data_IF_882056114610
#
_entry.id   IF_882056114610
#
_cell.length_a   1.000
_cell.length_b   1.000
_cell.length_c   1.000
_cell.angle_alpha   90.00
_cell.angle_beta   90.00
_cell.angle_gamma   90.00
#
_symmetry.space_group_name_H-M   'P 1'
#
loop_
_entity.id
_entity.type
_entity.pdbx_description
1 polymer ?
#
# COMPACT_ATOMS: atom_id res chain seq x y z
N UNK A 1 14.14 10.84 -2.98
CA UNK A 1 14.16 11.99 -2.99
C UNK A 1 15.69 13.20 -2.83
N UNK A 2 15.27 13.88 -3.37
CA UNK A 2 17.02 14.67 -3.26
C UNK A 2 18.59 14.15 -4.04
N UNK A 3 18.06 13.42 -4.89
CA UNK A 3 19.10 12.53 -5.11
C UNK A 3 20.08 13.17 -6.41
N UNK A 4 18.84 13.68 -7.33
CA UNK A 4 18.73 14.47 -8.38
C UNK A 4 19.31 16.07 -7.59
N UNK A 5 19.33 16.49 -7.10
CA UNK A 5 20.24 17.85 -6.07
C UNK A 5 21.38 17.05 -5.68
N UNK A 6 21.96 16.00 -5.50
CA UNK A 6 23.05 16.00 -4.85
C UNK A 6 23.07 15.76 -3.24
N UNK A 7 21.46 15.39 -2.96
CA UNK A 7 21.88 15.41 -1.72
C UNK A 7 20.39 14.06 -1.06
N UNK A 8 21.05 12.97 -1.25
CA UNK A 8 20.37 11.61 -0.95
C UNK A 8 20.25 11.36 0.28
N UNK A 9 18.68 10.97 0.68
CA UNK A 9 17.89 11.52 1.83
C UNK A 9 17.16 12.58 2.36
N UNK A 10 17.42 13.65 1.49
CA UNK A 10 16.60 14.83 2.24
C UNK A 10 14.97 15.20 2.59
N UNK A 11 14.52 13.27 2.11
CA UNK A 11 12.71 13.54 2.28
C UNK A 11 13.15 13.41 4.13
N UNK A 12 13.83 12.89 4.94
CA UNK A 12 14.06 12.94 5.83
C UNK A 12 13.45 14.37 6.18
N UNK A 13 14.79 15.22 5.73
CA UNK A 13 14.65 16.96 6.12
C UNK A 13 12.94 17.89 5.63
N UNK A 14 12.73 17.00 4.79
CA UNK A 14 11.10 17.61 4.39
C UNK A 14 10.39 16.80 5.33
N UNK A 15 10.02 15.97 5.35
CA UNK A 15 9.21 15.61 6.71
C UNK A 15 9.21 15.81 7.55
N UNK A 16 10.62 16.36 8.24
CA UNK A 16 10.92 17.60 9.48
C UNK A 16 9.98 18.84 9.13
N UNK A 17 10.20 19.41 7.93
CA UNK A 17 9.54 20.67 7.78
C UNK A 17 7.86 20.65 7.47
N UNK A 18 7.07 18.94 6.65
CA UNK A 18 6.03 19.51 6.45
C UNK A 18 5.51 19.34 8.36
N UNK A 19 6.04 18.33 8.74
CA UNK A 19 5.41 18.26 10.04
C UNK A 19 4.99 19.85 10.91
N UNK A 20 6.03 20.32 10.79
CA UNK A 20 5.63 21.95 10.96
C UNK A 20 4.46 22.91 10.51
N UNK A 21 3.91 22.40 9.38
CA UNK A 21 3.42 23.23 8.82
C UNK A 21 1.85 23.53 9.44
N UNK A 22 1.01 24.43 9.48
CA UNK A 22 0.04 24.23 10.33
C UNK A 22 -0.82 23.57 8.93
N UNK A 23 -2.51 23.29 9.34
CA UNK A 23 -3.24 22.95 8.90
C UNK A 23 -3.32 21.19 8.44
N UNK A 24 -1.72 21.16 7.98
CA UNK A 24 -1.61 19.55 7.60
C UNK A 24 -1.78 18.74 8.99
N UNK A 25 -2.72 17.53 8.54
CA UNK A 25 -3.58 16.70 9.53
C UNK A 25 -2.62 15.04 9.56
N UNK A 26 -2.44 15.09 7.99
CA UNK A 26 -2.25 13.42 7.77
C UNK A 26 -0.82 14.06 6.70
N UNK A 27 0.10 13.38 6.77
CA UNK A 27 1.34 13.17 5.49
C UNK A 27 1.78 11.56 4.77
N UNK A 28 1.10 11.25 3.84
CA UNK A 28 1.34 10.07 3.39
C UNK A 28 2.44 9.85 2.26
N UNK A 29 3.48 9.06 2.47
CA UNK A 29 4.16 8.45 1.51
C UNK A 29 3.87 7.41 0.48
N UNK A 30 4.28 7.91 -0.68
CA UNK A 30 4.06 7.28 -1.85
C UNK A 30 5.39 6.17 -2.75
N UNK A 31 5.34 5.76 -2.62
CA UNK A 31 6.37 5.03 -4.06
C UNK A 31 7.90 5.33 -3.89
N UNK A 32 7.50 4.29 -2.56
CA UNK A 32 9.30 4.15 -1.97
C UNK A 32 10.09 2.70 -2.57
N UNK A 33 10.80 2.70 -3.20
CA UNK A 33 12.35 1.63 -3.00
C UNK A 33 12.35 0.65 -2.47
N UNK A 34 12.17 -0.73 -1.50
CA UNK A 34 12.58 -1.34 -0.75
C UNK A 34 14.37 -1.18 -0.19
N UNK A 35 14.97 -0.90 -0.83
CA UNK A 35 16.41 -0.69 -1.13
C UNK A 35 16.69 1.14 -0.86
N UNK A 36 15.86 1.78 -0.66
CA UNK A 36 15.95 2.99 -0.39
C UNK A 36 15.77 3.64 1.43
N UNK A 37 15.18 2.01 1.97
CA UNK A 37 14.53 2.13 3.67
C UNK A 37 15.84 2.07 4.19
N UNK A 38 16.06 3.70 4.57
CA UNK A 38 17.34 3.66 5.79
C UNK A 38 16.59 3.59 7.41
N UNK A 39 17.46 3.63 7.77
CA UNK A 39 17.16 3.53 9.58
C UNK A 39 16.98 5.27 9.33
N UNK A 40 17.54 5.99 9.10
CA UNK A 40 17.10 7.51 8.99
C UNK A 40 16.23 7.83 8.28
N UNK A 41 15.48 6.61 7.60
CA UNK A 41 13.88 7.18 7.25
C UNK A 41 13.08 6.89 8.10
N UNK A 42 13.18 5.15 8.32
CA UNK A 42 12.13 4.60 9.03
C UNK A 42 12.11 5.79 10.59
N UNK A 43 13.67 6.36 11.15
CA UNK A 43 13.17 7.28 12.09
C UNK A 43 12.35 8.45 11.77
N UNK A 44 12.88 9.08 11.02
CA UNK A 44 11.78 10.00 10.42
C UNK A 44 10.29 10.02 10.32
N UNK A 45 10.01 8.74 10.00
CA UNK A 45 8.57 8.57 9.92
C UNK A 45 7.77 8.36 11.84
N UNK A 46 8.65 7.72 12.41
CA UNK A 46 8.51 7.59 13.79
C UNK A 46 8.20 8.94 14.29
N UNK A 47 9.45 9.65 14.00
CA UNK A 47 9.23 11.03 14.85
C UNK A 47 8.05 12.36 14.47
N UNK A 48 7.86 11.72 13.07
CA UNK A 48 7.08 12.80 12.66
C UNK A 48 5.52 12.16 12.75
N UNK A 49 4.70 12.94 13.72
CA UNK A 49 3.47 12.52 13.86
C UNK A 49 2.33 12.74 13.09
N UNK A 50 2.45 13.45 12.19
CA UNK A 50 1.58 14.00 10.86
C UNK A 50 1.83 12.83 9.81
N UNK A 51 3.22 12.19 9.79
CA UNK A 51 3.78 11.15 9.16
C UNK A 51 2.61 9.59 9.24
N UNK A 52 1.60 9.22 8.31
CA UNK A 52 0.45 8.35 8.90
C UNK A 52 1.30 7.10 8.28
N UNK A 53 1.04 6.12 9.34
CA UNK A 53 1.46 4.74 9.27
C UNK A 53 1.17 3.71 8.01
N UNK A 54 1.81 4.03 6.71
CA UNK A 54 1.56 3.70 5.82
C UNK A 54 2.45 3.90 4.82
N UNK A 55 2.89 2.63 4.05
CA UNK A 55 4.21 3.22 2.88
C UNK A 55 3.87 2.27 1.53
N UNK A 56 3.97 2.89 0.54
CA UNK A 56 3.77 1.84 -0.99
C UNK A 56 5.16 1.64 -1.16
N UNK A 57 5.24 0.34 -1.32
CA UNK A 57 6.65 -0.10 -1.78
C UNK A 57 6.49 -1.33 -2.87
N UNK A 58 6.38 -0.97 -3.85
CA UNK A 58 6.66 -1.58 -5.20
C UNK A 58 7.50 -2.52 -5.72
N UNK A 59 7.22 -4.06 -4.84
CA UNK A 59 8.31 -4.45 -4.71
C UNK A 59 8.77 -5.30 -6.70
N UNK A 60 7.57 -5.16 -7.32
CA UNK A 60 7.25 -5.86 -8.70
C UNK A 60 7.68 -7.41 -8.33
N UNK A 61 8.10 -8.20 -7.69
CA UNK A 61 8.43 -9.68 -7.91
C UNK A 61 9.22 -9.83 -6.53
N UNK A 62 9.61 -10.98 -6.04
CA UNK A 62 10.20 -11.40 -4.59
C UNK A 62 11.56 -12.27 -5.53
N UNK A 63 11.56 -12.97 -6.72
CA UNK A 63 12.59 -13.54 -7.02
C UNK A 63 13.46 -12.73 -7.71
N UNK A 64 15.28 -13.04 -6.95
CA UNK A 64 16.25 -12.02 -7.70
C UNK A 64 16.64 -12.19 -8.91
N UNK A 65 16.22 -13.47 -9.92
CA UNK A 65 16.86 -13.14 -11.20
C UNK A 65 15.41 -12.58 -11.68
N UNK A 66 14.66 -12.46 -11.84
CA UNK A 66 12.97 -11.37 -12.58
C UNK A 66 13.67 -10.37 -12.35
N UNK A 67 13.80 -9.92 -10.75
CA UNK A 67 14.16 -8.77 -10.47
C UNK A 67 15.13 -8.23 -10.93
N UNK A 68 16.14 -8.74 -10.94
CA UNK A 68 17.37 -8.59 -12.18
C UNK A 68 17.27 -7.95 -13.50
N UNK A 69 16.12 -9.07 -14.18
CA UNK A 69 16.07 -8.90 -15.22
C UNK A 69 14.99 -7.61 -15.18
N UNK A 70 14.30 -7.22 -14.68
CA UNK A 70 13.22 -6.35 -14.41
C UNK A 70 14.11 -5.02 -14.26
N UNK A 71 15.37 -5.00 -14.12
CA UNK A 71 16.73 -4.06 -13.70
C UNK A 71 16.06 -3.29 -12.73
N UNK A 72 15.56 -3.72 -11.53
CA UNK A 72 15.35 -3.22 -10.19
C UNK A 72 17.06 -3.67 -9.40
N UNK A 73 16.88 -2.72 -8.45
CA UNK A 73 17.99 -2.43 -7.18
C UNK A 73 17.84 -3.39 -6.25
N UNK A 74 18.70 -4.15 -5.41
CA UNK A 74 18.30 -5.37 -4.81
C UNK A 74 17.63 -6.33 -4.92
N UNK A 75 17.20 -7.26 -3.89
CA UNK A 75 16.93 -8.32 -4.07
C UNK A 75 15.94 -8.71 -2.75
N UNK A 76 15.50 -10.07 -2.92
CA UNK A 76 14.30 -10.84 -1.72
C UNK A 76 14.54 -10.00 -0.52
N UNK A 77 15.85 -10.72 -0.37
CA UNK A 77 16.67 -10.20 1.07
C UNK A 77 16.44 -8.64 1.80
N UNK A 78 16.88 -7.43 0.71
CA UNK A 78 16.47 -6.04 0.81
C UNK A 78 15.22 -6.07 0.89
N UNK A 79 14.04 -6.90 0.51
CA UNK A 79 12.83 -6.50 0.73
C UNK A 79 12.27 -6.76 2.14
N UNK A 80 12.72 -8.23 2.01
CA UNK A 80 12.38 -8.75 3.17
C UNK A 80 12.83 -8.21 4.83
N UNK A 81 14.67 -7.79 4.41
CA UNK A 81 15.28 -6.78 5.84
C UNK A 81 14.10 -5.12 5.48
N UNK A 82 13.65 -5.32 4.21
CA UNK A 82 13.08 -3.38 4.78
C UNK A 82 11.63 -3.67 5.55
N UNK A 83 10.85 -4.82 5.00
CA UNK A 83 9.73 -5.17 5.53
C UNK A 83 9.51 -5.06 7.35
N UNK A 84 11.11 -5.98 7.41
CA UNK A 84 10.97 -6.28 8.78
C UNK A 84 11.23 -5.44 9.99
N UNK A 85 12.30 -4.46 9.55
CA UNK A 85 12.70 -3.13 10.36
C UNK A 85 11.30 -2.13 10.13
N UNK A 86 10.66 -2.08 8.92
CA UNK A 86 9.23 -1.20 9.07
C UNK A 86 8.50 -1.52 10.32
N UNK A 87 7.74 -2.43 10.29
CA UNK A 87 7.05 -3.39 11.35
C UNK A 87 7.51 -3.68 12.59
N UNK A 88 9.06 -3.40 12.65
CA UNK A 88 8.98 -3.43 14.22
C UNK A 88 9.28 -2.16 14.72
N UNK A 89 9.91 -1.52 13.85
CA UNK A 89 9.64 0.50 13.74
C UNK A 89 8.76 1.16 14.01
N UNK A 90 7.42 0.50 13.87
CA UNK A 90 6.24 0.86 13.00
C UNK A 90 4.98 0.05 13.94
N UNK A 91 4.81 -0.03 14.48
CA UNK A 91 3.58 -1.15 15.02
C UNK A 91 2.72 -0.42 14.61
N UNK A 92 1.63 -1.58 13.42
CA UNK A 92 0.72 -1.25 12.92
C UNK A 92 0.80 -0.45 11.44
N UNK A 93 1.96 -0.53 10.91
CA UNK A 93 2.31 -0.17 9.84
C UNK A 93 1.31 -0.89 8.71
N UNK A 94 0.78 -0.08 7.82
CA UNK A 94 -0.21 -0.27 6.39
C UNK A 94 1.05 -0.59 5.40
N UNK A 95 1.67 -1.70 5.16
CA UNK A 95 2.08 -2.16 3.33
C UNK A 95 1.47 -2.17 2.45
N UNK A 96 1.67 -1.59 1.76
CA UNK A 96 1.19 -1.34 0.09
C UNK A 96 2.38 -1.91 -0.71
N UNK A 97 2.29 -2.95 -1.81
CA UNK A 97 2.52 -3.12 -2.59
C UNK A 97 2.06 -3.64 -4.08
N UNK A 98 2.61 -3.24 -5.32
CA UNK A 98 2.96 -3.98 -6.56
C UNK A 98 3.25 -4.92 -7.16
N UNK A 99 2.93 -5.86 -7.79
CA UNK A 99 3.48 -6.79 -8.45
C UNK A 99 2.99 -6.81 -9.74
N UNK A 100 4.27 -7.46 -10.50
CA UNK A 100 4.00 -7.93 -12.47
C UNK A 100 4.28 -9.31 -12.15
N UNK A 101 2.96 -9.84 -12.79
CA UNK A 101 2.97 -11.39 -13.00
C UNK A 101 3.42 -11.94 -14.50
N UNK A 102 4.18 -12.66 -15.04
CA UNK A 102 4.09 -13.18 -16.29
C UNK A 102 5.10 -12.04 -16.91
N UNK A 103 7.02 -11.78 -16.33
CA UNK A 103 7.23 -10.40 -16.94
C UNK A 103 8.24 -11.78 -17.78
N UNK A 104 8.89 -11.63 -18.97
CA UNK A 104 9.35 -11.99 -20.24
C UNK A 104 10.73 -13.53 -19.37
N UNK A 105 10.36 -14.69 -19.39
CA UNK A 105 11.16 -15.78 -18.81
C UNK A 105 10.57 -15.64 -17.50
N UNK A 106 9.71 -14.99 -16.52
CA UNK A 106 9.66 -15.80 -15.54
C UNK A 106 9.10 -17.49 -15.61
N UNK A 107 9.39 -18.00 -14.26
CA UNK A 107 9.54 -19.39 -14.38
C UNK A 107 8.25 -20.13 -13.84
N UNK A 108 7.52 -21.13 -13.67
CA UNK A 108 6.64 -21.87 -12.95
C UNK A 108 6.54 -21.61 -11.20
N UNK A 109 7.99 -22.02 -10.90
CA UNK A 109 8.65 -22.23 -9.93
C UNK A 109 8.83 -20.74 -9.39
N UNK A 110 9.57 -20.10 -10.11
CA UNK A 110 9.52 -18.12 -9.59
C UNK A 110 8.18 -17.55 -9.38
N UNK A 111 6.81 -17.94 -10.32
CA UNK A 111 5.36 -17.63 -9.98
C UNK A 111 4.87 -18.19 -8.59
N UNK A 112 5.64 -19.81 -8.61
CA UNK A 112 4.79 -20.87 -7.19
C UNK A 112 5.74 -19.51 -6.11
N UNK A 113 6.37 -19.32 -6.15
CA UNK A 113 7.21 -18.47 -5.11
C UNK A 113 7.18 -17.15 -4.58
N UNK A 114 6.31 -16.71 -5.95
CA UNK A 114 5.63 -15.11 -5.35
C UNK A 114 4.38 -15.93 -5.05
N UNK A 115 3.86 -16.33 -5.27
CA UNK A 115 2.51 -16.87 -4.77
C UNK A 115 2.73 -17.44 -3.16
N UNK A 116 3.23 -17.57 -2.77
CA UNK A 116 3.80 -18.21 -1.28
C UNK A 116 4.51 -17.03 -0.85
N UNK A 117 5.20 -16.16 -1.41
CA UNK A 117 5.48 -14.90 -0.47
C UNK A 117 4.42 -13.52 -0.16
N UNK A 118 3.19 -13.83 -0.94
CA UNK A 118 2.21 -12.88 -0.77
C UNK A 118 2.22 -13.65 0.38
N UNK A 119 1.05 -14.81 0.83
CA UNK A 119 0.55 -15.79 1.65
C UNK A 119 1.82 -15.25 3.10
N UNK A 120 3.19 -15.37 2.96
CA UNK A 120 3.69 -15.06 3.95
C UNK A 120 4.09 -13.77 4.46
N UNK A 121 4.33 -12.86 3.42
CA UNK A 121 4.67 -11.51 3.85
C UNK A 121 3.14 -10.37 4.09
N UNK A 122 2.32 -11.28 4.01
CA UNK A 122 0.74 -10.49 4.15
C UNK A 122 0.54 -9.29 4.02
N UNK A 123 0.80 -8.49 2.96
CA UNK A 123 0.68 -7.08 2.71
C UNK A 123 -0.58 -6.68 2.91
N UNK A 124 -0.66 -5.79 3.63
CA UNK A 124 -2.25 -4.74 3.62
C UNK A 124 -2.53 -4.95 2.71
N UNK A 125 -1.98 -3.68 1.21
CA UNK A 125 -2.61 -3.65 0.48
C UNK A 125 -1.27 -3.96 -0.89
N UNK A 126 -2.29 -4.66 -2.19
CA UNK A 126 -1.70 -5.20 -2.96
C UNK A 126 -2.41 -5.34 -4.22
N UNK A 127 -1.47 -4.91 -5.09
CA UNK A 127 -2.24 -4.63 -6.73
C UNK A 127 -1.02 -5.83 -7.79
N UNK A 128 -1.69 -6.78 -8.18
CA UNK A 128 -1.08 -7.24 -9.16
C UNK A 128 -1.44 -7.40 -10.96
N UNK A 129 0.02 -6.97 -11.25
CA UNK A 129 -0.75 -6.58 -13.35
C UNK A 129 -0.13 -8.07 -13.84
N UNK A 130 -0.67 -8.09 -15.14
CA UNK A 130 -0.03 -9.40 -16.05
C UNK A 130 0.87 -8.23 -16.70
N UNK A 131 2.20 -8.75 -17.13
CA UNK A 131 3.04 -7.71 -17.59
C UNK A 131 2.26 -7.83 -19.22
N UNK A 132 2.24 -6.35 -19.53
CA UNK A 132 2.17 -5.63 -21.00
C UNK A 132 3.76 -5.11 -21.30
N UNK A 133 3.86 -5.57 -22.51
CA UNK A 133 5.11 -5.29 -23.41
C UNK A 133 4.80 -3.57 -23.80
N UNK A 134 5.44 -2.95 -23.06
CA UNK A 134 5.18 -1.02 -23.58
C UNK A 134 6.58 -1.48 -25.18
N UNK A 135 6.15 -0.33 -25.79
CA UNK A 135 6.74 -0.47 -26.81
C UNK A 135 8.45 0.05 -26.86
N UNK A 136 9.34 0.47 -27.42
CA UNK A 136 10.42 1.09 -27.27
C UNK A 136 11.53 0.01 -25.56
N UNK A 137 10.42 -0.69 -24.73
CA UNK A 137 11.06 -0.82 -23.80
C UNK A 137 12.12 -2.11 -23.97
N UNK A 138 13.07 -2.46 -23.85
CA UNK A 138 14.36 -3.26 -22.92
C UNK A 138 13.51 -4.29 -23.21
N UNK A 139 12.38 -4.87 -22.29
CA UNK A 139 11.82 -5.97 -21.88
C UNK A 139 11.09 -6.76 -22.71
N UNK A 140 9.85 -5.50 -24.03
CA UNK A 140 9.24 -5.81 -24.84
C UNK A 140 10.14 -6.86 -25.92
N UNK A 141 11.57 -6.67 -25.90
CA UNK A 141 12.60 -7.57 -27.10
C UNK A 141 13.17 -8.64 -26.59
N UNK A 142 12.73 -8.72 -25.20
CA UNK A 142 13.41 -10.43 -24.56
C UNK A 142 12.72 -11.10 -25.15
N UNK A 143 13.41 -12.31 -24.86
CA UNK A 143 12.99 -13.76 -25.45
C UNK A 143 11.88 -14.03 -24.55
N UNK A 144 11.49 -15.90 -24.35
CA UNK A 144 10.73 -16.02 -23.79
C UNK A 144 9.57 -15.02 -23.11
N UNK A 145 8.70 -14.41 -24.00
CA UNK A 145 7.49 -13.57 -24.36
C UNK A 145 6.41 -14.65 -23.16
N UNK A 146 5.74 -14.53 -22.36
CA UNK A 146 4.72 -15.69 -21.90
C UNK A 146 3.67 -15.05 -22.17
N UNK A 147 2.66 -15.92 -23.02
CA UNK A 147 1.11 -15.71 -23.51
C UNK A 147 0.30 -14.73 -22.90
N UNK A 148 -0.34 -14.07 -23.40
CA UNK A 148 -0.70 -13.29 -22.46
C UNK A 148 -1.92 -13.52 -21.97
N UNK A 149 -2.92 -14.73 -22.04
CA UNK A 149 -3.61 -15.58 -21.21
C UNK A 149 -2.77 -16.40 -19.91
N UNK A 150 -1.92 -16.78 -20.08
CA UNK A 150 -0.91 -17.06 -19.21
C UNK A 150 -0.27 -16.11 -18.11
N UNK A 151 0.31 -14.66 -18.46
CA UNK A 151 0.15 -13.56 -17.47
C UNK A 151 -1.21 -13.70 -16.80
N UNK A 152 -2.47 -13.69 -17.65
CA UNK A 152 -3.36 -12.83 -17.00
C UNK A 152 -3.65 -13.60 -15.72
N UNK A 153 -3.80 -15.04 -15.73
CA UNK A 153 -4.34 -15.80 -15.12
C UNK A 153 -3.25 -16.18 -14.07
N UNK A 154 -2.16 -15.88 -13.96
CA UNK A 154 -1.21 -15.39 -12.85
C UNK A 154 -1.49 -14.59 -12.14
N UNK A 155 -1.95 -13.11 -12.60
CA UNK A 155 -2.08 -11.90 -12.17
C UNK A 155 -3.38 -12.29 -11.45
N UNK A 156 -4.54 -12.58 -12.16
CA UNK A 156 -5.52 -12.65 -11.34
C UNK A 156 -5.52 -13.42 -10.43
N UNK A 157 -4.86 -14.73 -10.06
CA UNK A 157 -4.41 -15.69 -8.92
C UNK A 157 -4.31 -14.88 -7.89
N UNK A 158 -2.75 -14.15 -8.01
CA UNK A 158 -2.29 -13.76 -6.93
C UNK A 158 -3.57 -12.70 -6.67
N UNK A 159 -4.29 -11.94 -7.03
CA UNK A 159 -5.00 -10.78 -6.32
C UNK A 159 -6.20 -12.07 -5.80
N UNK A 160 -6.50 -13.28 -5.86
CA UNK A 160 -7.59 -13.97 -5.02
C UNK A 160 -6.59 -14.67 -4.02
N UNK A 161 -5.28 -14.33 -4.12
CA UNK A 161 -4.70 -14.87 -2.47
C UNK A 161 -4.72 -14.02 -1.77
N UNK A 162 -4.19 -12.08 -2.59
CA UNK A 162 -4.57 -11.13 -1.96
C UNK A 162 -5.88 -11.10 -1.05
N UNK A 163 -7.20 -10.99 -1.82
CA UNK A 163 -8.10 -10.95 -0.98
C UNK A 163 -8.88 -11.85 0.06
N UNK A 164 -7.80 -13.03 0.29
CA UNK A 164 -7.93 -13.80 1.39
C UNK A 164 -7.12 -13.43 2.62
N UNK A 165 -5.95 -12.39 2.04
CA UNK A 165 -5.33 -12.29 2.90
C UNK A 165 -5.73 -10.40 3.36
N UNK A 166 -6.61 -10.01 2.37
CA UNK A 166 -7.20 -8.61 2.54
C UNK A 166 -8.20 -8.63 3.90
N UNK A 167 -9.10 -9.41 3.45
CA UNK A 167 -9.95 -10.27 4.80
C UNK A 167 -9.88 -10.53 5.44
N UNK A 168 -8.91 -11.08 5.88
CA UNK A 168 -8.12 -11.45 7.07
C UNK A 168 -7.91 -10.33 8.04
N UNK A 169 -7.35 -9.08 7.25
CA UNK A 169 -6.59 -8.04 7.90
C UNK A 169 -7.85 -6.85 8.31
N UNK A 170 -8.64 -6.30 7.37
CA UNK A 170 -9.50 -6.02 7.35
C UNK A 170 -10.78 -6.65 8.44
N UNK A 171 -10.83 -7.52 8.97
CA UNK A 171 -11.54 -8.78 10.23
C UNK A 171 -10.98 -7.93 11.44
N UNK A 172 -9.61 -8.60 11.37
CA UNK A 172 -9.08 -7.99 12.41
C UNK A 172 -9.04 -6.35 12.90
N UNK A 173 -9.91 -5.28 12.26
CA UNK A 173 -9.92 -3.84 12.39
C UNK A 173 -11.70 -3.46 13.34
N UNK A 174 -12.15 -5.22 13.23
CA UNK A 174 -13.60 -4.97 13.81
C UNK A 174 -13.79 -5.06 14.83
N UNK A 175 -14.41 -3.53 15.64
CA UNK A 175 -14.76 -3.51 17.37
C UNK A 175 -13.70 -2.60 17.40
N UNK A 176 -12.81 -1.91 16.84
CA UNK A 176 -12.08 -1.22 17.33
C UNK A 176 -12.28 0.52 16.68
N UNK A 177 -11.77 1.53 17.19
CA UNK A 177 -12.37 3.31 17.05
C UNK A 177 -10.95 3.01 15.90
N UNK A 178 -11.16 4.42 14.58
CA UNK A 178 -10.04 4.94 14.18
C UNK A 178 -10.81 6.16 13.56
N UNK A 179 -9.72 6.61 13.51
CA UNK A 179 -9.51 8.50 13.07
C UNK A 179 -9.79 8.27 12.06
N UNK A 180 -10.85 8.74 11.34
CA UNK A 180 -11.32 8.85 9.80
C UNK A 180 -11.34 10.04 9.36
N UNK A 181 -11.09 10.51 7.87
CA UNK A 181 -11.50 11.74 6.78
C UNK A 181 -12.69 11.88 6.16
N UNK A 182 -14.29 12.38 6.36
CA UNK A 182 -14.64 12.45 5.20
C UNK A 182 -14.65 12.85 3.77
N UNK A 183 -14.20 11.57 2.75
CA UNK A 183 -14.19 12.01 1.19
C UNK A 183 -15.29 12.39 0.69
N UNK A 184 -16.80 12.04 1.17
CA UNK A 184 -18.16 12.81 0.42
C UNK A 184 -18.99 11.36 0.78
N UNK A 185 -20.27 11.76 -0.18
CA UNK A 185 -20.96 10.83 0.38
C UNK A 185 -21.25 9.54 -1.35
N UNK A 186 -21.26 8.25 -1.06
CA UNK A 186 -21.78 7.44 -2.40
C UNK A 186 -22.84 7.91 -3.10
N UNK A 187 -22.53 8.36 -4.53
CA UNK A 187 -24.16 8.45 -5.08
C UNK A 187 -25.26 7.46 -5.55
N UNK A 188 -24.65 6.09 -5.12
CA UNK A 188 -25.30 4.88 -5.76
C UNK A 188 -26.13 4.34 -4.03
N UNK A 189 -25.24 4.49 -3.13
CA UNK A 189 -25.70 3.83 -1.93
C UNK A 189 -26.34 4.71 -1.09
N UNK A 190 -26.17 5.61 -1.11
CA UNK A 190 -26.08 7.27 -0.11
C UNK A 190 -25.22 7.31 0.88
N UNK A 191 -24.49 5.90 1.46
CA UNK A 191 -23.42 5.91 2.60
C UNK A 191 -22.12 7.05 2.68
N UNK A 192 -22.18 7.40 3.47
CA UNK A 192 -20.57 8.08 3.65
C UNK A 192 -19.40 6.97 3.40
N UNK A 193 -18.51 8.01 2.63
CA UNK A 193 -17.02 7.55 2.33
C UNK A 193 -16.33 8.05 3.19
N UNK A 194 -15.72 7.11 4.17
CA UNK A 194 -14.55 7.69 5.13
C UNK A 194 -13.55 7.05 4.78
N UNK A 195 -12.45 7.30 5.32
CA UNK A 195 -11.21 6.55 4.96
C UNK A 195 -9.94 6.57 6.17
N UNK A 196 -9.45 5.89 7.04
CA UNK A 196 -8.24 5.79 8.14
C UNK A 196 -6.84 6.37 7.20
N UNK A 197 -6.03 6.11 8.63
CA UNK A 197 -4.77 6.27 8.20
C UNK A 197 -3.90 5.35 7.35
N UNK A 198 -4.56 4.28 7.37
CA UNK A 198 -4.17 2.76 6.27
C UNK A 198 -4.94 3.42 5.13
N UNK A 199 -5.66 3.81 4.59
CA UNK A 199 -6.17 4.04 3.05
C UNK A 199 -5.47 5.06 2.34
N UNK A 200 -5.04 5.07 1.11
CA UNK A 200 -5.12 6.00 0.36
C UNK A 200 -5.97 6.20 -0.59
N UNK A 201 -6.29 7.75 -0.43
CA UNK A 201 -7.35 8.36 -1.95
C UNK A 201 -7.46 7.34 -2.72
N UNK A 202 -8.84 7.07 -3.30
CA UNK A 202 -9.49 7.04 -4.57
C UNK A 202 -8.47 4.81 -5.20
N UNK A 203 -7.51 4.78 -4.04
CA UNK A 203 -6.86 3.66 -4.81
C UNK A 203 -7.51 2.40 -3.46
N UNK A 204 -7.55 2.57 -2.22
CA UNK A 204 -7.62 1.86 -1.20
C UNK A 204 -9.06 1.61 -0.87
N UNK A 205 -9.28 0.87 -0.06
CA UNK A 205 -10.87 0.95 0.35
C UNK A 205 -11.33 1.81 1.28
N UNK A 206 -12.52 2.13 1.34
CA UNK A 206 -13.31 2.60 2.77
C UNK A 206 -13.93 2.31 3.90
N UNK A 207 -13.97 3.31 4.72
CA UNK A 207 -15.00 2.99 5.98
C UNK A 207 -16.61 3.44 5.56
N UNK A 208 -17.58 2.72 5.25
CA UNK A 208 -18.95 3.34 5.03
C UNK A 208 -19.79 3.13 6.21
N UNK A 209 -20.39 4.01 6.25
CA UNK A 209 -21.34 4.91 7.58
C UNK A 209 -22.59 5.30 6.94
N UNK A 210 -23.69 5.15 7.54
CA UNK A 210 -24.54 5.81 7.44
C UNK A 210 -24.88 6.85 9.13
N UNK A 211 -24.85 8.37 9.40
CA UNK A 211 -25.09 8.95 9.91
C UNK A 211 -26.32 9.86 9.92
N UNK A 212 -26.68 10.05 11.25
CA UNK A 212 -28.41 10.77 11.68
C UNK A 212 -27.72 12.27 11.44
N UNK A 213 -26.74 12.57 11.65
CA UNK A 213 -26.41 13.75 11.21
C UNK A 213 -25.59 14.08 10.25
N UNK A 214 -25.70 15.15 9.28
CA UNK A 214 -24.93 14.94 8.02
C UNK A 214 -23.54 15.10 7.92
N UNK A 215 -22.44 14.43 7.61
CA UNK A 215 -21.19 14.79 7.80
C UNK A 215 -20.72 15.51 6.79
N UNK A 216 -19.48 16.31 7.19
CA UNK A 216 -18.93 17.67 6.35
C UNK A 216 -17.98 16.65 5.58
N UNK A 217 -17.62 16.65 4.22
CA UNK A 217 -16.43 16.37 3.62
C UNK A 217 -15.54 16.75 3.90
N UNK A 218 -14.18 16.45 3.93
CA UNK A 218 -12.69 16.75 4.42
C UNK A 218 -12.89 16.74 5.87
N UNK A 219 -13.97 17.11 6.90
CA UNK A 219 -13.49 17.25 8.25
C UNK A 219 -13.37 15.50 9.22
N UNK A 220 -12.99 15.54 10.36
CA UNK A 220 -12.82 13.98 11.29
C UNK A 220 -13.41 14.30 11.81
N UNK A 221 -13.38 12.15 11.75
CA UNK A 221 -13.96 11.93 12.58
C UNK A 221 -13.66 10.83 13.50
N UNK A 222 -14.36 10.10 14.36
CA UNK A 222 -13.99 8.91 15.33
C UNK A 222 -15.06 7.85 14.78
N UNK A 223 -14.60 7.11 14.20
CA UNK A 223 -15.13 5.39 13.88
C UNK A 223 -15.44 4.44 14.30
N UNK A 224 -16.12 3.87 14.71
CA UNK A 224 -16.06 2.27 15.30
C UNK A 224 -16.41 1.34 14.26
N UNK A 225 -15.80 0.31 13.74
CA UNK A 225 -16.06 -0.60 12.66
C UNK A 225 -16.56 -1.90 13.54
N UNK A 226 -17.52 -2.06 12.92
CA UNK A 226 -18.44 -3.09 13.21
C UNK A 226 -18.46 -4.18 12.43
N UNK A 227 -17.94 -4.00 11.37
CA UNK A 227 -18.31 -5.43 10.52
C UNK A 227 -16.76 -4.87 9.13
N UNK A 228 -17.01 -6.20 8.23
CA UNK A 228 -15.81 -5.50 7.26
C UNK A 228 -15.87 -6.70 5.84
N UNK A 229 -15.66 -6.48 4.83
CA UNK A 229 -15.88 -7.54 4.28
C UNK A 229 -14.60 -7.48 3.46
N UNK A 230 -14.11 -7.97 2.19
CA UNK A 230 -12.61 -8.09 1.64
C UNK A 230 -12.10 -6.65 1.40
N UNK A 231 -12.01 -5.80 1.18
CA UNK A 231 -11.52 -4.70 1.09
C UNK A 231 -12.19 -2.95 1.60
N UNK A 232 -13.23 -3.52 2.30
CA UNK A 232 -13.70 -1.82 2.68
C UNK A 232 -14.49 -2.50 4.18
N UNK A 233 -14.72 -1.64 5.19
CA UNK A 233 -15.15 -1.40 6.54
C UNK A 233 -16.35 -0.89 7.01
N UNK A 234 -17.34 -1.24 7.41
CA UNK A 234 -18.55 -0.79 7.97
C UNK A 234 -18.34 -0.27 9.69
N UNK A 235 -18.46 1.16 9.91
CA UNK A 235 -18.77 1.21 10.97
C UNK A 235 -19.91 2.46 11.24
N UNK A 236 -20.29 3.09 12.80
CA UNK A 236 -20.62 3.97 13.00
C UNK A 236 -19.91 5.39 13.56
N UNK A 237 -20.83 6.47 13.12
CA UNK A 237 -19.45 7.36 13.83
C UNK A 237 -19.68 7.56 15.20
N UNK A 238 -18.64 8.17 16.11
CA UNK A 238 -19.00 8.42 17.65
C UNK A 238 -18.96 9.70 17.61
N UNK A 239 -17.99 10.42 17.43
CA UNK A 239 -17.87 12.18 17.13
C UNK A 239 -17.36 12.53 16.33
N UNK A 240 -17.43 13.85 15.80
CA UNK A 240 -16.58 15.01 14.81
C UNK A 240 -15.63 15.37 15.72
N UNK A 241 -14.23 15.05 14.74
CA UNK A 241 -13.09 15.38 16.01
C UNK A 241 -12.65 17.05 15.41
N UNK A 242 -12.16 17.57 16.47
CA UNK A 242 -11.70 19.46 16.04
C UNK A 242 -10.76 19.20 15.79
N UNK A 243 -10.16 19.94 14.51
CA UNK A 243 -9.23 20.81 14.22
C UNK A 243 -8.18 20.75 14.46
#
# INVERSE_FOLDING_TARGET
YGEDWGKPGSICELLDKLQQVDGIRWIRILYAYPERISDAFIAAMVRNTKVVPYLDLPIQHCDDAVLKAMNRRGGRKEIEDAIARLRAAIPGITLRTTLIAGFPGETEEQYAELCDFVKTVKFDRLGCFAYSAEENTVAARMPNQIEDEVKQRRADHIMELQAEVSAEREGEKVGHTYECICDGVDDETGMYLLRTKADCPEIDGNVLTTADTPLEEGAFYNVTVTDADTYDLYGYVEEKLED
#
